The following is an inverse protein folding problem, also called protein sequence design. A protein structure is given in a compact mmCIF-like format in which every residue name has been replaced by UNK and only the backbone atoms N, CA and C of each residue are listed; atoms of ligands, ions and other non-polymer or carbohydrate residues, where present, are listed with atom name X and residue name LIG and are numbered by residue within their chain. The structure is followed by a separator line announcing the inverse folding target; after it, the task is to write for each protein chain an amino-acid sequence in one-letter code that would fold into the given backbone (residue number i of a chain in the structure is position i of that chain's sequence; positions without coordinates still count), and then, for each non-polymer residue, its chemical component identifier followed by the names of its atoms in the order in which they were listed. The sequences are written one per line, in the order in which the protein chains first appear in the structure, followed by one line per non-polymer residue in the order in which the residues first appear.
data_IF_310340373111
#
_entry.id   IF_310340373111
#
_cell.length_a   1.000
_cell.length_b   1.000
_cell.length_c   1.000
_cell.angle_alpha   90.00
_cell.angle_beta   90.00
_cell.angle_gamma   90.00
#
_symmetry.space_group_name_H-M   'P 1'
#
loop_
_entity.id
_entity.type
_entity.pdbx_description
1 polymer ?
#
# COMPACT_ATOMS: atom_id res chain seq x y z
N UNK A 1 4.87 -21.01 -9.78
CA UNK A 1 5.16 -20.71 -8.71
C UNK A 1 6.41 -20.29 -7.83
N UNK A 2 8.05 -20.98 -8.29
CA UNK A 2 8.77 -20.85 -7.57
C UNK A 2 9.07 -19.19 -7.38
N UNK A 3 8.78 -18.18 -7.17
CA UNK A 3 8.86 -16.63 -7.27
C UNK A 3 8.32 -15.87 -6.27
N UNK A 4 6.84 -16.39 -5.62
CA UNK A 4 6.18 -16.00 -4.59
C UNK A 4 6.81 -15.67 -3.03
N UNK A 5 7.43 -17.08 -2.60
CA UNK A 5 8.09 -16.77 -0.97
C UNK A 5 9.30 -15.26 -1.29
N UNK A 6 10.28 -15.21 -1.81
CA UNK A 6 10.91 -14.27 -1.81
C UNK A 6 10.23 -12.85 -2.33
N UNK A 7 9.52 -12.56 -2.76
CA UNK A 7 8.95 -11.68 -2.82
C UNK A 7 7.47 -11.42 -1.46
N UNK A 8 7.18 -12.34 -1.04
CA UNK A 8 6.33 -11.85 -0.07
C UNK A 8 7.11 -11.48 1.09
N UNK A 9 8.57 -12.28 1.60
CA UNK A 9 9.25 -11.75 2.49
C UNK A 9 10.01 -10.51 2.63
N UNK A 10 10.28 -9.78 0.97
CA UNK A 10 10.56 -8.65 0.84
C UNK A 10 9.56 -7.49 1.01
N UNK A 11 8.00 -8.00 0.89
CA UNK A 11 6.90 -7.10 0.85
C UNK A 11 6.51 -6.26 2.13
N UNK A 12 6.65 -6.72 3.50
CA UNK A 12 6.88 -5.66 4.82
C UNK A 12 7.63 -4.64 4.33
N UNK A 13 8.70 -5.02 4.34
CA UNK A 13 10.07 -3.87 4.05
C UNK A 13 9.79 -2.43 3.05
N UNK A 14 9.05 -2.78 2.04
CA UNK A 14 8.63 -2.48 0.92
C UNK A 14 7.22 -1.41 1.44
N UNK A 15 6.30 -2.01 1.70
CA UNK A 15 5.04 -1.68 2.35
C UNK A 15 5.78 -0.57 3.87
N UNK A 16 6.62 -0.91 4.10
CA UNK A 16 6.65 0.16 5.35
C UNK A 16 7.29 1.53 4.66
N UNK A 17 8.05 1.31 3.21
CA UNK A 17 8.40 2.83 2.92
C UNK A 17 7.32 3.63 2.46
N UNK A 18 6.04 2.93 1.73
CA UNK A 18 4.92 3.68 1.19
C UNK A 18 4.25 4.06 2.69
N UNK A 19 4.19 3.01 3.72
CA UNK A 19 3.43 3.55 5.48
C UNK A 19 4.04 5.41 5.80
N UNK A 20 5.69 5.15 5.35
CA UNK A 20 6.24 5.69 5.63
C UNK A 20 5.80 7.05 5.20
N UNK A 21 6.18 7.26 3.86
CA UNK A 21 6.23 8.25 2.61
C UNK A 21 5.02 8.91 2.93
N UNK A 22 3.95 8.20 2.98
CA UNK A 22 2.33 8.71 3.10
C UNK A 22 2.60 9.28 4.68
N UNK A 23 2.86 8.42 5.76
CA UNK A 23 2.90 9.62 7.31
C UNK A 23 1.62 9.54 7.41
N UNK A 24 1.42 10.78 8.14
CA UNK A 24 -0.11 11.51 8.38
C UNK A 24 -0.88 11.88 7.46
N UNK A 25 -0.29 12.16 6.12
CA UNK A 25 -1.05 12.67 4.89
C UNK A 25 -2.40 11.49 4.54
N UNK A 26 -3.47 12.18 3.79
CA UNK A 26 -4.69 11.80 3.59
C UNK A 26 -4.08 11.13 1.88
N UNK A 27 -2.52 12.04 1.21
CA UNK A 27 -3.16 11.06 -0.03
C UNK A 27 -1.60 11.16 0.01
N UNK A 28 -1.05 10.42 -1.13
CA UNK A 28 0.62 10.12 -1.30
C UNK A 28 1.15 11.57 -1.86
N UNK A 29 0.15 12.42 -2.53
CA UNK A 29 0.99 13.74 -3.24
C UNK A 29 0.30 14.94 -2.67
N UNK A 30 0.50 15.27 -1.44
CA UNK A 30 -0.17 16.29 -1.24
C UNK A 30 -1.56 16.42 -0.61
N UNK A 31 -2.44 17.74 -0.25
CA UNK A 31 -3.70 17.62 0.43
C UNK A 31 -4.87 17.01 -0.66
N UNK A 32 -4.30 17.43 -1.76
CA UNK A 32 -5.55 16.92 -2.91
C UNK A 32 -5.30 14.98 -3.63
N UNK A 33 -6.13 14.60 -3.85
CA UNK A 33 -6.10 13.06 -4.48
C UNK A 33 -5.48 14.09 -5.80
N UNK A 34 -4.45 13.29 -6.47
CA UNK A 34 -4.01 12.96 -7.94
C UNK A 34 -3.55 11.90 -9.03
N UNK A 35 -3.42 11.11 -9.89
CA UNK A 35 -3.11 10.45 -10.61
C UNK A 35 -2.48 9.53 -10.07
N UNK A 36 -1.50 10.23 -8.86
CA UNK A 36 0.04 9.31 -8.38
C UNK A 36 -0.86 8.11 -7.26
N UNK A 37 -1.81 8.86 -6.98
CA UNK A 37 -2.68 7.83 -5.98
C UNK A 37 -3.41 6.82 -6.57
N UNK A 38 -4.08 7.09 -7.89
CA UNK A 38 -4.70 5.71 -8.65
C UNK A 38 -3.31 4.84 -8.47
N UNK A 39 -2.34 5.01 -9.23
CA UNK A 39 -1.55 4.17 -9.54
C UNK A 39 -0.90 3.11 -8.20
N UNK A 40 -0.55 4.26 -7.03
CA UNK A 40 -0.44 3.49 -5.62
C UNK A 40 -1.76 2.71 -5.41
N UNK A 41 -2.99 2.90 -5.14
CA UNK A 41 -3.87 2.56 -5.01
C UNK A 41 -3.86 1.15 -6.12
N UNK A 42 -4.05 1.21 -7.07
CA UNK A 42 -4.07 -0.26 -7.85
C UNK A 42 -2.72 -1.45 -7.30
N UNK A 43 -1.92 -0.85 -7.30
CA UNK A 43 -0.69 -1.53 -6.28
C UNK A 43 -0.99 -2.02 -5.26
N UNK A 44 -1.44 -1.16 -4.58
CA UNK A 44 -1.74 -2.26 -3.19
C UNK A 44 -3.12 -2.67 -3.15
N UNK A 45 -3.95 -2.55 -3.92
CA UNK A 45 -4.72 -3.73 -4.20
C UNK A 45 -4.54 -4.82 -4.78
N UNK A 46 -3.71 -4.77 -5.71
CA UNK A 46 -3.01 -6.54 -5.84
C UNK A 46 -2.49 -7.22 -5.02
N UNK A 47 -1.33 -6.00 -4.47
CA UNK A 47 -0.88 -6.95 -3.13
C UNK A 47 -1.76 -7.52 -2.08
N UNK A 48 -2.69 -6.93 -1.96
CA UNK A 48 -4.38 -7.26 -0.32
C UNK A 48 -4.84 -8.88 -1.42
N UNK A 49 -4.70 -8.71 -3.02
CA UNK A 49 -5.30 -9.59 -3.52
C UNK A 49 -4.48 -10.95 -3.35
N UNK A 50 -2.79 -10.53 -3.36
CA UNK A 50 -1.98 -11.81 -2.95
C UNK A 50 -1.67 -12.21 -1.82
N UNK A 51 -1.90 -11.08 -0.28
CA UNK A 51 -1.49 -11.57 0.40
C UNK A 51 -2.72 -10.87 1.10
N UNK A 52 -3.74 -11.26 1.87
CA UNK A 52 -5.06 -10.40 2.36
C UNK A 52 -4.28 -9.73 3.91
N UNK A 53 -3.55 -10.17 4.08
CA UNK A 53 -2.79 -10.29 5.45
C UNK A 53 -1.73 -8.77 5.52
N UNK A 54 -1.11 -8.50 4.50
CA UNK A 54 0.11 -8.15 3.83
C UNK A 54 0.27 -6.62 4.83
N UNK A 55 -1.31 -5.67 4.68
CA UNK A 55 -1.48 -4.45 5.34
C UNK A 55 -1.59 -4.34 6.48
N UNK A 56 -2.20 -5.83 7.17
CA UNK A 56 -2.81 -5.51 8.45
C UNK A 56 -1.81 -4.47 9.92
N UNK A 57 -0.50 -4.38 9.54
CA UNK A 57 0.44 -3.71 10.00
C UNK A 57 0.53 -2.27 9.72
N UNK A 58 0.15 -1.77 8.66
CA UNK A 58 -0.23 -0.60 8.59
C UNK A 58 -1.01 0.41 7.83
N UNK A 59 -1.72 0.91 9.67
CA UNK A 59 -3.13 1.49 9.48
C UNK A 59 -3.09 2.70 8.55
N UNK A 60 -2.16 2.95 8.37
CA UNK A 60 -2.18 4.41 7.44
C UNK A 60 -2.13 4.12 6.11
N UNK A 61 -2.38 3.02 5.37
CA UNK A 61 -2.66 2.32 4.16
C UNK A 61 -3.60 1.48 3.84
N UNK A 62 -4.43 0.90 5.26
CA UNK A 62 -5.49 0.32 5.20
C UNK A 62 -6.57 1.55 5.13
N UNK A 63 -6.52 2.68 6.06
CA UNK A 63 -7.10 4.01 6.13
C UNK A 63 -7.04 4.75 4.38
N UNK A 64 -5.99 4.44 3.80
CA UNK A 64 -5.82 4.94 2.44
C UNK A 64 -6.63 4.54 1.10
N UNK A 65 -6.92 3.08 1.68
CA UNK A 65 -7.55 2.38 0.88
C UNK A 65 -8.66 2.56 1.10
N UNK A 66 -9.40 2.55 2.03
CA UNK A 66 -10.66 2.91 2.41
C UNK A 66 -11.76 4.30 1.98
N UNK A 67 -10.31 5.33 2.20
CA UNK A 67 -10.69 6.15 2.13
C UNK A 67 -11.00 6.63 -0.32
N UNK A 68 -10.13 5.74 -0.66
CA UNK A 68 -10.05 5.53 -1.96
C UNK A 68 -11.17 5.28 -2.91
N UNK A 69 -11.36 4.11 -2.22
CA UNK A 69 -13.09 2.99 -2.20
C UNK A 69 -13.96 4.38 -1.85
#
# INVERSE_FOLDING_TARGET
EKRKGPYLEKLPSVLARYSRFLGERHWFVGDKITLADFVIYDGLDQHKILDPTCLQNFKNLQDFLVRFE
#
